data_IF_870807817857
#
_entry.id   IF_870807817857
#
_cell.length_a   1.000
_cell.length_b   1.000
_cell.length_c   1.000
_cell.angle_alpha   90.00
_cell.angle_beta   90.00
_cell.angle_gamma   90.00
#
_symmetry.space_group_name_H-M   'P 1'
#
loop_
_entity.id
_entity.type
_entity.pdbx_description
1 polymer ?
#
# COMPACT_ATOMS: atom_id res chain seq x y z
N UNK A 1 -32.14 42.63 53.29
CA UNK A 1 -31.74 43.12 52.14
C UNK A 1 -30.00 42.37 51.92
N UNK A 2 -29.10 42.19 52.84
CA UNK A 2 -27.42 41.40 52.62
C UNK A 2 -27.97 40.21 52.24
N UNK A 3 -29.15 39.36 52.10
CA UNK A 3 -29.44 37.96 51.96
C UNK A 3 -29.30 37.51 50.44
N UNK A 4 -30.23 38.89 50.01
CA UNK A 4 -30.55 38.53 48.20
C UNK A 4 -29.27 38.82 47.42
N UNK A 5 -28.45 40.34 48.11
CA UNK A 5 -27.26 40.46 47.34
C UNK A 5 -26.04 39.59 47.37
N UNK A 6 -26.05 38.81 48.66
CA UNK A 6 -25.17 37.46 49.31
C UNK A 6 -25.15 36.30 47.77
N UNK A 7 -26.49 36.08 47.60
CA UNK A 7 -27.15 35.08 46.22
C UNK A 7 -26.72 35.52 45.58
N UNK A 8 -27.20 36.82 45.19
CA UNK A 8 -27.11 37.33 43.83
C UNK A 8 -25.12 37.49 43.44
N UNK A 9 -24.74 37.67 44.17
CA UNK A 9 -23.14 37.54 44.20
C UNK A 9 -22.82 36.06 43.65
N UNK A 10 -23.31 35.30 44.35
CA UNK A 10 -22.96 33.90 44.76
C UNK A 10 -23.08 33.48 42.82
N UNK A 11 -24.36 33.43 42.85
CA UNK A 11 -24.86 33.00 41.36
C UNK A 11 -24.05 33.70 40.72
N UNK A 12 -23.43 34.83 40.33
CA UNK A 12 -22.99 35.92 39.42
C UNK A 12 -21.18 35.04 39.53
N UNK A 13 -20.90 35.10 40.28
CA UNK A 13 -19.45 33.97 40.42
C UNK A 13 -19.87 32.75 39.93
N UNK A 14 -20.99 31.63 40.27
CA UNK A 14 -21.10 30.90 39.75
C UNK A 14 -21.14 30.85 38.26
N UNK A 15 -21.53 31.68 37.65
CA UNK A 15 -21.81 32.13 36.51
C UNK A 15 -20.39 32.25 35.74
N UNK A 16 -19.66 32.97 35.98
CA UNK A 16 -18.45 33.42 35.77
C UNK A 16 -17.27 31.89 35.57
N UNK A 17 -17.56 31.23 36.79
CA UNK A 17 -16.58 29.93 36.82
C UNK A 17 -17.31 29.06 36.13
N UNK A 18 -18.19 28.82 35.62
CA UNK A 18 -18.99 27.95 34.61
C UNK A 18 -18.66 28.77 32.75
N UNK A 19 -18.45 29.59 33.03
CA UNK A 19 -18.19 30.01 31.94
C UNK A 19 -16.31 29.81 31.52
N UNK A 20 -15.92 30.07 32.80
CA UNK A 20 -14.54 29.75 32.26
C UNK A 20 -14.02 28.59 31.98
N UNK A 21 -14.48 27.34 32.68
CA UNK A 21 -14.36 26.20 32.83
C UNK A 21 -14.87 25.42 31.42
N UNK A 22 -15.77 26.54 30.76
CA UNK A 22 -16.54 26.24 29.17
C UNK A 22 -15.33 26.75 28.40
N UNK A 23 -14.77 28.14 28.33
CA UNK A 23 -14.16 28.28 27.33
C UNK A 23 -12.49 27.19 27.54
N UNK A 24 -12.26 26.79 29.06
CA UNK A 24 -11.11 26.20 28.54
C UNK A 24 -10.95 24.73 28.05
N UNK A 25 -12.30 23.83 28.52
CA UNK A 25 -12.75 22.73 27.68
C UNK A 25 -12.47 23.04 26.14
N UNK A 26 -13.47 24.43 25.74
CA UNK A 26 -13.20 24.72 24.45
C UNK A 26 -12.35 24.26 23.83
N UNK A 27 -11.37 25.33 24.01
CA UNK A 27 -9.97 25.57 23.65
C UNK A 27 -9.28 23.83 23.69
N UNK A 28 -9.16 23.49 25.13
CA UNK A 28 -8.29 22.15 24.84
C UNK A 28 -9.05 21.15 23.82
N UNK A 29 -10.66 20.98 23.64
CA UNK A 29 -10.66 20.49 22.62
C UNK A 29 -10.58 20.15 21.33
N UNK A 30 -10.35 21.77 21.28
CA UNK A 30 -10.02 22.63 19.99
C UNK A 30 -8.25 22.27 19.63
N UNK A 31 -7.63 22.34 20.76
CA UNK A 31 -6.19 22.12 20.73
C UNK A 31 -5.69 20.63 20.58
N UNK A 32 -6.69 19.73 20.97
CA UNK A 32 -6.64 18.40 20.42
C UNK A 32 -6.76 17.53 19.38
N UNK A 33 -7.68 18.38 18.99
CA UNK A 33 -8.67 18.33 17.63
C UNK A 33 -7.56 18.37 16.76
N UNK A 34 -6.30 19.58 16.49
CA UNK A 34 -5.46 20.42 15.53
C UNK A 34 -4.45 19.45 15.76
N UNK A 35 -4.10 18.95 17.04
CA UNK A 35 -2.88 18.32 17.15
C UNK A 35 -2.80 16.45 16.45
N UNK A 36 -4.56 15.97 17.10
CA UNK A 36 -4.74 15.36 16.01
C UNK A 36 -4.79 14.73 14.38
N UNK A 37 -5.02 16.18 13.93
CA UNK A 37 -5.01 16.13 12.62
C UNK A 37 -3.63 16.67 12.05
N UNK A 38 -2.62 17.24 12.69
CA UNK A 38 -1.15 17.09 12.45
C UNK A 38 -0.66 15.75 12.61
N UNK A 39 -0.91 15.34 13.62
CA UNK A 39 -0.23 13.55 13.97
C UNK A 39 -0.71 13.00 12.87
N UNK A 40 -2.11 12.75 12.20
CA UNK A 40 -2.43 12.66 11.06
C UNK A 40 -1.85 13.00 10.02
N UNK A 41 -1.70 14.41 9.39
CA UNK A 41 -0.96 14.80 8.08
C UNK A 41 0.95 14.02 8.43
N UNK A 42 1.40 13.85 9.67
CA UNK A 42 2.43 13.83 9.66
C UNK A 42 2.68 12.00 9.32
N UNK A 43 1.72 11.62 9.61
CA UNK A 43 1.61 9.71 9.31
C UNK A 43 1.49 10.11 7.85
N UNK A 44 0.82 10.81 7.33
CA UNK A 44 0.36 10.38 6.02
C UNK A 44 1.21 10.89 4.85
N UNK A 45 2.17 11.72 5.65
CA UNK A 45 3.61 12.18 4.69
C UNK A 45 4.72 10.72 5.00
N UNK A 46 4.39 10.29 6.05
CA UNK A 46 5.90 9.66 6.24
C UNK A 46 5.32 8.17 5.53
N UNK A 47 4.33 8.17 5.36
CA UNK A 47 3.49 6.83 4.18
C UNK A 47 3.72 7.03 3.22
N UNK A 48 3.41 7.80 2.65
CA UNK A 48 3.87 8.15 0.95
C UNK A 48 5.31 8.97 0.64
N UNK A 49 6.17 8.68 2.06
CA UNK A 49 7.59 8.65 1.52
C UNK A 49 8.06 7.08 1.71
N UNK A 50 7.38 6.67 2.86
CA UNK A 50 8.10 5.65 2.26
C UNK A 50 6.99 4.22 1.34
N UNK A 51 6.18 4.85 1.17
CA UNK A 51 5.84 4.01 -0.44
C UNK A 51 6.29 4.91 -1.54
N UNK A 52 6.88 5.84 -1.66
CA UNK A 52 7.99 6.39 -2.69
C UNK A 52 9.34 5.59 -2.79
N UNK A 53 9.90 5.23 -1.61
CA UNK A 53 10.80 4.59 -1.01
C UNK A 53 11.02 3.46 -1.95
N UNK A 54 10.02 2.35 -1.38
CA UNK A 54 9.78 0.97 -2.08
C UNK A 54 9.01 1.03 -3.33
N UNK A 55 8.93 1.93 -3.85
CA UNK A 55 8.50 1.69 -5.58
C UNK A 55 9.87 2.02 -6.43
N UNK A 56 10.24 3.36 -5.69
CA UNK A 56 12.12 3.50 -6.54
C UNK A 56 12.93 1.89 -5.89
N UNK A 57 12.58 1.77 -4.78
CA UNK A 57 14.03 0.63 -4.80
C UNK A 57 13.04 -0.89 -5.40
N UNK A 58 12.05 -0.81 -5.77
CA UNK A 58 11.85 -2.13 -6.74
C UNK A 58 12.07 -1.77 -8.42
N UNK A 59 11.12 -0.41 -8.49
CA UNK A 59 12.01 -0.17 -9.65
C UNK A 59 13.63 -0.35 -10.26
N UNK A 60 14.30 0.35 -9.02
CA UNK A 60 16.13 0.02 -9.71
C UNK A 60 15.88 -1.56 -9.39
N UNK A 61 15.41 -2.44 -8.76
CA UNK A 61 15.55 -4.25 -9.12
C UNK A 61 14.98 -4.67 -10.12
N UNK A 62 14.10 -4.18 -10.65
CA UNK A 62 13.33 -4.65 -11.97
C UNK A 62 14.52 -4.38 -13.05
N UNK A 63 14.80 -2.82 -13.13
CA UNK A 63 15.36 -2.42 -14.33
C UNK A 63 16.96 -2.76 -14.22
N UNK A 64 17.45 -3.01 -13.57
CA UNK A 64 19.00 -4.10 -13.25
C UNK A 64 18.69 -5.65 -13.66
N UNK A 65 17.93 -5.96 -13.81
CA UNK A 65 17.59 -7.83 -13.33
C UNK A 65 17.36 -8.18 -14.65
N UNK A 66 18.03 -9.54 -14.21
CA UNK A 66 18.08 -10.66 -14.99
C UNK A 66 16.80 -11.22 -15.44
N UNK A 67 15.68 -10.90 -14.35
CA UNK A 67 14.29 -10.56 -15.41
C UNK A 67 13.96 -10.34 -15.98
N UNK A 68 13.97 -9.39 -16.62
CA UNK A 68 14.18 -8.68 -18.30
C UNK A 68 14.10 -9.58 -19.17
N UNK A 69 15.61 -10.20 -19.06
CA UNK A 69 16.28 -11.29 -20.03
C UNK A 69 15.64 -12.81 -20.12
N UNK A 70 15.43 -12.83 -18.67
CA UNK A 70 14.41 -14.10 -18.84
C UNK A 70 13.41 -14.12 -19.35
N UNK A 71 12.58 -12.95 -19.43
CA UNK A 71 11.06 -12.69 -20.01
C UNK A 71 11.26 -12.85 -21.52
N UNK A 72 12.61 -12.57 -22.26
CA UNK A 72 12.93 -12.99 -23.06
C UNK A 72 13.32 -14.57 -24.14
N UNK A 73 13.34 -15.24 -23.08
CA UNK A 73 14.08 -15.80 -23.24
C UNK A 73 13.49 -17.80 -24.22
N UNK A 74 14.09 -18.76 -24.79
CA UNK A 74 13.18 -19.31 -25.48
C UNK A 74 12.96 -20.03 -24.32
N UNK A 75 12.86 -19.98 -23.37
CA UNK A 75 12.35 -21.24 -22.27
C UNK A 75 12.17 -19.68 -21.11
N UNK A 76 11.31 -19.14 -21.09
CA UNK A 76 10.59 -17.97 -20.23
C UNK A 76 10.28 -18.35 -18.79
N UNK A 77 9.64 -19.71 -18.53
CA UNK A 77 9.01 -19.79 -17.09
C UNK A 77 10.40 -20.47 -16.42
N UNK A 78 11.50 -21.54 -17.11
CA UNK A 78 12.83 -21.69 -15.73
C UNK A 78 13.64 -20.43 -15.76
N UNK A 79 13.55 -20.01 -16.84
CA UNK A 79 14.51 -18.90 -16.71
C UNK A 79 14.19 -17.50 -15.62
N UNK A 80 12.62 -17.21 -15.65
CA UNK A 80 12.17 -16.32 -14.93
C UNK A 80 12.54 -17.09 -13.24
N UNK A 81 12.06 -18.26 -13.19
CA UNK A 81 12.27 -19.34 -11.72
C UNK A 81 13.73 -18.95 -11.04
N UNK A 82 14.44 -19.28 -12.30
CA UNK A 82 15.63 -18.53 -11.48
C UNK A 82 16.37 -17.77 -11.37
N UNK A 83 16.11 -16.49 -12.06
CA UNK A 83 15.98 -14.90 -11.86
C UNK A 83 15.44 -14.68 -10.79
N UNK A 84 14.40 -15.17 -10.29
CA UNK A 84 13.45 -15.36 -9.09
C UNK A 84 14.48 -15.48 -7.79
N UNK A 85 15.04 -16.74 -7.91
CA UNK A 85 15.90 -17.55 -7.12
C UNK A 85 17.53 -16.27 -6.84
N UNK A 86 17.85 -16.17 -7.82
CA UNK A 86 18.74 -15.11 -8.10
C UNK A 86 18.72 -13.71 -7.10
N UNK A 87 17.34 -12.98 -7.16
CA UNK A 87 16.93 -12.09 -6.64
C UNK A 87 16.94 -12.43 -5.19
N UNK A 88 16.67 -13.82 -4.85
CA UNK A 88 15.78 -14.01 -3.41
C UNK A 88 16.06 -13.46 -2.40
N UNK A 89 17.77 -12.86 -2.19
CA UNK A 89 18.10 -12.07 -0.96
C UNK A 89 17.72 -10.47 -0.85
N UNK A 90 17.17 -10.10 -2.56
CA UNK A 90 16.62 -8.49 -2.39
C UNK A 90 15.25 -8.82 -2.51
N UNK A 91 14.52 -9.60 -2.67
CA UNK A 91 12.98 -9.88 -2.60
C UNK A 91 12.70 -10.50 -0.85
N UNK A 92 13.71 -11.19 -0.29
CA UNK A 92 13.28 -11.33 0.96
C UNK A 92 13.15 -10.07 1.76
N UNK A 93 13.22 -8.86 1.44
CA UNK A 93 13.09 -7.65 1.95
C UNK A 93 11.95 -7.25 2.09
N UNK A 94 11.30 -8.17 1.57
CA UNK A 94 9.59 -8.13 1.05
C UNK A 94 9.01 -8.97 1.79
N UNK A 95 8.10 -8.41 2.26
CA UNK A 95 6.94 -10.15 3.25
C UNK A 95 6.47 -11.09 2.49
N UNK A 96 6.29 -10.68 0.99
CA UNK A 96 6.11 -11.61 -0.08
C UNK A 96 6.37 -10.76 -1.83
N UNK A 97 6.50 -11.10 -2.49
CA UNK A 97 6.97 -11.04 -3.75
C UNK A 97 6.62 -11.92 -5.10
N UNK A 98 5.46 -11.27 -5.49
CA UNK A 98 5.09 -12.61 -6.67
C UNK A 98 5.16 -11.69 -7.93
N UNK A 99 5.48 -12.76 -8.54
CA UNK A 99 5.58 -12.62 -10.12
C UNK A 99 4.04 -13.47 -11.30
N UNK A 100 3.25 -12.62 -11.38
CA UNK A 100 2.01 -13.27 -12.05
C UNK A 100 1.87 -12.59 -13.21
N UNK A 101 1.06 -13.52 -14.25
CA UNK A 101 0.51 -13.22 -15.43
C UNK A 101 -0.85 -12.49 -15.31
N UNK A 102 -0.85 -11.99 -16.46
CA UNK A 102 -2.56 -10.63 -16.43
C UNK A 102 -3.66 -11.53 -15.76
N UNK A 103 -3.69 -12.96 -16.59
CA UNK A 103 -4.74 -13.69 -15.87
C UNK A 103 -4.58 -14.24 -14.64
N UNK A 104 -3.81 -13.65 -13.71
CA UNK A 104 -3.64 -13.89 -12.55
C UNK A 104 -2.83 -15.49 -12.24
N UNK A 105 -2.39 -15.74 -12.51
CA UNK A 105 -1.10 -17.63 -12.57
C UNK A 105 0.08 -16.99 -12.35
N UNK A 106 0.71 -17.20 -11.60
CA UNK A 106 1.74 -17.10 -10.44
C UNK A 106 2.80 -17.68 -11.32
N UNK A 107 3.53 -17.48 -11.83
CA UNK A 107 4.52 -18.05 -12.60
C UNK A 107 6.06 -17.64 -11.78
N UNK A 108 6.29 -17.13 -10.63
CA UNK A 108 7.39 -17.35 -9.03
C UNK A 108 6.89 -16.48 -8.18
N UNK A 109 7.34 -17.02 -7.14
CA UNK A 109 6.41 -16.12 -5.88
C UNK A 109 7.65 -16.82 -4.90
N UNK A 110 8.13 -15.77 -3.70
CA UNK A 110 8.27 -15.55 -2.48
C UNK A 110 7.90 -15.54 -1.44
N UNK A 111 7.80 -15.61 -0.35
CA UNK A 111 6.78 -15.76 0.85
C UNK A 111 7.72 -16.11 2.14
N UNK A 112 8.14 -14.82 3.13
CA UNK A 112 8.81 -14.99 4.19
C UNK A 112 9.81 -15.61 3.98
N UNK A 113 10.56 -15.20 2.61
CA UNK A 113 12.15 -15.40 1.79
C UNK A 113 12.06 -17.05 1.77
N UNK A 114 11.04 -17.72 1.66
CA UNK A 114 10.97 -18.92 1.23
C UNK A 114 9.74 -19.19 -0.43
N UNK A 115 9.99 -19.78 -1.54
CA UNK A 115 9.50 -19.87 -2.10
C UNK A 115 7.92 -20.03 -2.43
N UNK A 116 7.06 -19.47 -2.64
CA UNK A 116 5.86 -18.54 -2.84
C UNK A 116 4.70 -19.86 -3.42
N UNK A 117 3.95 -20.29 -3.99
CA UNK A 117 3.19 -21.02 -4.47
C UNK A 117 1.51 -20.51 -5.04
N UNK A 118 1.09 -20.71 -5.89
CA UNK A 118 -0.74 -20.09 -6.32
C UNK A 118 -1.62 -19.74 -4.97
N UNK A 119 -1.18 -20.77 -4.28
CA UNK A 119 -2.06 -21.16 -2.55
C UNK A 119 -1.74 -19.46 -2.03
N UNK A 120 -0.40 -19.83 -2.01
CA UNK A 120 -0.16 -18.10 -1.33
C UNK A 120 -0.94 -17.04 -1.74
N UNK A 121 -0.12 -16.88 -2.59
CA UNK A 121 -1.02 -15.66 -3.80
C UNK A 121 -2.33 -15.70 -3.56
N UNK A 122 -3.09 -16.54 -2.89
CA UNK A 122 -4.69 -16.67 -3.21
C UNK A 122 -4.81 -15.46 -1.71
N UNK A 123 -4.07 -15.54 -0.85
CA UNK A 123 -4.45 -15.18 0.40
C UNK A 123 -3.73 -13.04 -0.34
N UNK A 124 -3.49 -12.66 -1.46
CA UNK A 124 -2.99 -11.37 -1.65
C UNK A 124 -4.26 -10.76 -2.70
N UNK A 125 -5.18 -11.88 -3.02
CA UNK A 125 -6.26 -11.58 -3.82
C UNK A 125 -7.47 -10.96 -2.88
N UNK A 126 -7.12 -11.16 -1.63
CA UNK A 126 -8.29 -10.80 -0.26
C UNK A 126 -8.11 -9.39 0.07
N UNK A 127 -6.90 -9.04 -0.82
CA UNK A 127 -6.57 -7.36 -0.44
C UNK A 127 -7.65 -6.48 -1.25
N UNK A 128 -7.09 -6.74 -2.30
CA UNK A 128 -7.56 -5.98 -3.71
C UNK A 128 -8.03 -6.63 -5.20
N UNK A 129 -8.81 -6.01 -5.25
CA UNK A 129 -9.93 -6.57 -6.25
C UNK A 129 -8.91 -5.98 -7.37
N UNK A 130 -8.13 -5.40 -7.77
CA UNK A 130 -7.45 -4.86 -8.84
C UNK A 130 -5.96 -5.71 -8.84
N UNK A 131 -5.61 -6.39 -8.01
CA UNK A 131 -4.57 -7.96 -8.40
C UNK A 131 -5.11 -8.37 -9.44
N UNK A 132 -3.79 -9.02 -9.94
CA UNK A 132 -4.11 -9.82 -10.72
C UNK A 132 -4.81 -11.54 -10.47
N UNK A 133 -5.60 -11.58 -11.57
CA UNK A 133 -6.72 -13.37 -10.96
C UNK A 133 -7.71 -12.54 -10.23
N UNK A 134 -7.77 -11.09 -9.29
CA UNK A 134 -9.18 -11.45 -8.33
C UNK A 134 -10.55 -11.38 -8.99
N UNK A 135 -10.98 -11.99 -8.64
CA UNK A 135 -13.02 -11.95 -9.77
C UNK A 135 -13.90 -11.13 -9.95
N UNK A 136 -13.29 -9.45 -9.35
CA UNK A 136 -13.53 -8.46 -9.80
C UNK A 136 -12.38 -7.61 -11.01
N UNK A 137 -11.60 -8.20 -11.47
CA UNK A 137 -10.54 -7.64 -11.92
C UNK A 137 -10.63 -7.93 -13.63
N UNK A 138 -11.24 -6.84 -14.15
CA UNK A 138 -11.03 -6.52 -15.37
C UNK A 138 -11.94 -4.85 -15.37
N UNK A 139 -11.29 -3.82 -14.37
CA UNK A 139 -10.87 -2.50 -14.47
C UNK A 139 -9.65 -2.61 -14.18
N UNK A 140 -8.67 -2.26 -15.74
CA UNK A 140 -7.62 -1.30 -15.56
C UNK A 140 -7.74 0.23 -14.66
N UNK A 141 -7.23 -0.14 -13.99
CA UNK A 141 -7.24 1.56 -13.19
C UNK A 141 -7.68 2.19 -13.61
N UNK A 142 -8.75 3.05 -12.87
CA UNK A 142 -8.87 3.78 -13.71
C UNK A 142 -8.09 5.27 -13.58
N UNK A 143 -7.46 5.64 -14.85
CA UNK A 143 -6.04 6.50 -14.85
C UNK A 143 -4.95 5.89 -15.62
N UNK A 144 -5.26 4.26 -15.99
CA UNK A 144 -4.04 3.96 -17.15
C UNK A 144 -2.72 3.67 -16.66
N UNK A 145 -2.36 3.96 -15.53
CA UNK A 145 -1.00 3.16 -15.09
C UNK A 145 -1.01 2.30 -14.67
N UNK A 146 -0.29 1.14 -15.23
CA UNK A 146 0.27 0.19 -15.06
C UNK A 146 0.86 -0.33 -13.19
N UNK A 147 1.64 0.64 -13.24
CA UNK A 147 2.37 0.79 -11.90
C UNK A 147 1.20 1.44 -10.84
N UNK A 148 0.88 0.50 -9.65
CA UNK A 148 0.19 1.18 -8.68
C UNK A 148 0.93 0.94 -7.46
N UNK A 149 0.51 1.29 -5.99
CA UNK A 149 0.70 1.11 -4.88
C UNK A 149 -0.47 1.93 -4.27
N UNK A 150 -0.84 0.73 -2.89
CA UNK A 150 -1.59 0.95 -2.33
C UNK A 150 -1.47 0.58 -1.08
N UNK A 151 -1.64 1.12 0.34
CA UNK A 151 -2.47 0.06 1.44
C UNK A 151 -3.40 -0.47 1.25
N UNK A 152 -3.62 -1.89 1.53
CA UNK A 152 -4.92 -2.47 1.66
C UNK A 152 -5.01 -3.42 2.62
N UNK A 153 -6.45 -3.43 3.22
CA UNK A 153 -7.19 -4.29 4.28
C UNK A 153 -7.65 -5.52 3.61
N UNK A 154 -7.35 -6.53 4.87
CA UNK A 154 -8.37 -8.14 4.22
C UNK A 154 -9.55 -7.97 5.25
N UNK A 155 -9.82 -7.59 5.88
CA UNK A 155 -10.37 -7.65 7.65
C UNK A 155 -9.66 -7.62 8.46
N UNK A 156 -8.79 -8.49 8.42
CA UNK A 156 -7.92 -9.29 9.37
C UNK A 156 -6.23 -8.34 9.26
N UNK A 157 -5.96 -7.79 8.31
CA UNK A 157 -4.52 -7.42 7.65
C UNK A 157 -4.63 -6.35 7.48
N UNK A 158 -3.54 -5.64 7.17
CA UNK A 158 -3.24 -4.45 6.68
C UNK A 158 -1.98 -4.69 5.97
N UNK A 159 -1.83 -4.59 4.63
CA UNK A 159 -0.38 -4.96 4.01
C UNK A 159 -0.31 -3.42 2.63
N UNK A 160 0.93 -3.14 2.50
CA UNK A 160 1.49 -2.33 1.29
C UNK A 160 1.55 -3.34 0.37
N UNK A 161 0.66 -3.21 -0.75
CA UNK A 161 0.71 -3.56 -2.10
C UNK A 161 1.71 -2.40 -3.07
N UNK A 162 2.72 -2.93 -4.08
CA UNK A 162 2.85 -2.68 -4.79
C UNK A 162 2.98 -3.41 -6.02
N UNK A 163 2.55 -2.90 -7.07
CA UNK A 163 2.06 -3.90 -8.23
C UNK A 163 2.86 -2.92 -9.40
N UNK A 164 3.20 -3.62 -10.16
CA UNK A 164 4.35 -3.07 -11.49
C UNK A 164 3.80 -4.12 -12.35
N UNK A 165 3.83 -3.34 -13.57
CA UNK A 165 3.44 -3.59 -15.16
C UNK A 165 5.13 -3.83 -15.73
N UNK A 166 5.64 -5.18 -15.54
CA UNK A 166 7.06 -5.91 -16.24
C UNK A 166 6.81 -5.15 -17.90
N UNK A 167 5.58 -5.43 -18.30
CA UNK A 167 5.83 -5.42 -20.17
C UNK A 167 5.86 -4.36 -20.80
N UNK A 168 5.85 -3.34 -19.75
CA UNK A 168 5.99 -1.41 -20.50
C UNK A 168 7.52 -1.27 -19.94
N UNK A 169 8.21 -2.13 -19.48
CA UNK A 169 9.71 -2.39 -18.87
C UNK A 169 10.30 -2.60 -19.93
N UNK A 170 10.08 -3.90 -20.43
CA UNK A 170 10.30 -4.55 -21.36
C UNK A 170 10.54 -4.01 -22.46
N UNK A 171 11.26 -3.32 -23.48
CA UNK A 171 11.13 -2.64 -24.48
C UNK A 171 10.35 -3.88 -25.80
N UNK A 172 9.75 -3.68 -26.30
CA UNK A 172 8.47 -4.53 -27.32
C UNK A 172 9.61 -5.08 -27.81
N UNK A 173 10.24 -6.57 -27.45
CA UNK A 173 10.76 -7.60 -28.27
C UNK A 173 9.79 -8.46 -28.63
N UNK A 174 8.87 -7.99 -29.86
CA UNK A 174 8.37 -8.84 -30.84
C UNK A 174 9.32 -10.06 -31.02
N UNK A 175 8.64 -11.02 -30.45
CA UNK A 175 9.12 -12.02 -30.53
C UNK A 175 7.66 -13.03 -32.17
N UNK A 176 8.35 -13.26 -32.94
CA UNK A 176 7.35 -13.80 -34.49
C UNK A 176 7.05 -14.85 -34.14
N UNK A 177 7.34 -15.44 -32.68
CA UNK A 177 7.08 -16.93 -32.72
C UNK A 177 5.90 -17.32 -31.63
N UNK A 178 5.87 -16.06 -30.12
CA UNK A 178 4.92 -16.16 -29.45
C UNK A 178 3.87 -15.12 -29.94
N UNK A 179 2.51 -15.61 -30.79
CA UNK A 179 1.31 -14.18 -30.31
C UNK A 179 1.22 -14.00 -29.28
N UNK A 180 -0.07 -13.18 -29.30
CA UNK A 180 -0.30 -12.63 -27.86
C UNK A 180 -0.57 -13.59 -27.15
N UNK A 181 0.23 -13.78 -25.83
CA UNK A 181 -0.56 -14.71 -24.52
C UNK A 181 -1.96 -14.51 -24.41
N UNK A 182 -2.48 -15.10 -24.73
CA UNK A 182 -3.99 -15.40 -23.62
C UNK A 182 -4.04 -16.19 -22.47
#
# INVERSE_FOLDING_TARGET
MFASTVTTLGVAFLLLMAAGAGVVIAITREANRLEAQRQHERIEAAFRHQIRFEEARLEKLVITSELQEALGASAPRTAIRTAFEQLRGRLAEFEGAYLVSPGGTVLAGLEGGLPATQSDYTRVLGFSPFVPGAPAGRRTVAGGKANWSTIAENGHEAALLIVMDLGRITTPLTSPILGPLS
#
